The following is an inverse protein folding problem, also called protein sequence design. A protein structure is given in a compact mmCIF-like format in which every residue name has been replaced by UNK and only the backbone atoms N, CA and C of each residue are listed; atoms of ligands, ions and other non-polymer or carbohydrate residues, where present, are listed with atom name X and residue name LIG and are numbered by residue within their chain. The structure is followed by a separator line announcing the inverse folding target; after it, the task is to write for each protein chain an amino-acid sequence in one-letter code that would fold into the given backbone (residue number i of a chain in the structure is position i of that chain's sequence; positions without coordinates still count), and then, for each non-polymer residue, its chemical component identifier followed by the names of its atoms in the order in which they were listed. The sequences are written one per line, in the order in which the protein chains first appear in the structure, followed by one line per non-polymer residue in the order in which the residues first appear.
data_IF_349129295374
#
_entry.id   IF_349129295374
#
_cell.length_a   1.000
_cell.length_b   1.000
_cell.length_c   1.000
_cell.angle_alpha   90.00
_cell.angle_beta   90.00
_cell.angle_gamma   90.00
#
_symmetry.space_group_name_H-M   'P 1'
#
loop_
_entity.id
_entity.type
_entity.pdbx_description
1 polymer ?
#
# COMPACT_ATOMS: atom_id res chain seq x y z
N UNK A 1 -32.29 28.07 -36.27
CA UNK A 1 -32.36 28.37 -37.70
C UNK A 1 -31.86 28.58 -38.22
N UNK A 2 -31.18 28.77 -39.66
CA UNK A 2 -30.29 29.41 -40.15
C UNK A 2 -29.00 29.12 -40.05
N UNK A 3 -28.21 28.09 -40.45
CA UNK A 3 -27.24 28.12 -41.70
C UNK A 3 -26.38 29.33 -42.35
N UNK A 4 -25.29 29.42 -42.47
CA UNK A 4 -24.23 28.57 -43.07
C UNK A 4 -22.53 29.19 -43.23
N UNK A 5 -21.51 28.84 -43.46
CA UNK A 5 -21.11 27.36 -44.29
C UNK A 5 -19.63 26.71 -43.90
N UNK A 6 -19.45 25.70 -44.74
CA UNK A 6 -18.07 25.30 -44.81
C UNK A 6 -16.60 26.07 -45.48
N UNK A 7 -15.74 25.42 -44.86
CA UNK A 7 -14.93 24.58 -45.83
C UNK A 7 -13.49 23.83 -44.97
N UNK A 8 -13.31 22.97 -45.85
CA UNK A 8 -11.41 22.52 -45.52
C UNK A 8 -10.70 21.76 -46.62
N UNK A 9 -10.00 21.88 -46.66
CA UNK A 9 -9.01 20.95 -47.30
C UNK A 9 -7.63 21.25 -46.03
N UNK A 10 -6.94 19.64 -46.31
CA UNK A 10 -6.62 18.76 -46.49
C UNK A 10 -4.75 18.83 -46.89
N UNK A 11 -4.23 17.46 -46.58
CA UNK A 11 -3.00 17.11 -47.60
C UNK A 11 -1.36 17.17 -46.93
N UNK A 12 -1.17 16.51 -46.43
CA UNK A 12 0.24 16.03 -46.63
C UNK A 12 1.03 14.75 -45.95
N UNK A 13 1.31 13.55 -46.29
CA UNK A 13 2.51 13.28 -46.95
C UNK A 13 3.90 13.48 -46.33
N UNK A 14 4.53 12.39 -45.28
CA UNK A 14 5.10 11.33 -45.94
C UNK A 14 6.71 11.64 -46.68
N UNK A 15 7.53 11.35 -45.90
CA UNK A 15 8.98 11.06 -46.13
C UNK A 15 9.73 9.64 -45.45
N UNK A 16 9.27 8.75 -45.96
CA UNK A 16 10.44 7.73 -45.95
C UNK A 16 12.21 8.30 -46.56
N UNK A 17 12.75 7.92 -45.75
CA UNK A 17 14.44 7.48 -46.05
C UNK A 17 15.34 6.97 -46.19
N UNK A 18 15.25 5.41 -46.49
CA UNK A 18 16.05 4.77 -47.38
C UNK A 18 17.41 4.63 -47.41
N UNK A 19 18.22 4.26 -47.05
CA UNK A 19 19.84 4.76 -47.26
C UNK A 19 20.16 3.04 -47.48
N UNK A 20 20.40 2.53 -49.02
CA UNK A 20 21.36 1.77 -49.30
C UNK A 20 22.30 0.61 -48.29
N UNK A 21 21.52 -0.49 -48.63
CA UNK A 21 22.39 -1.65 -48.81
C UNK A 21 23.85 -1.62 -49.32
N UNK A 22 24.96 -2.09 -48.82
CA UNK A 22 26.37 -2.17 -49.38
C UNK A 22 27.02 -3.75 -48.89
N UNK A 23 26.57 -3.73 -50.22
CA UNK A 23 27.24 -5.49 -50.45
C UNK A 23 28.63 -5.78 -50.14
N UNK A 24 29.41 -6.60 -49.22
CA UNK A 24 30.68 -6.96 -49.16
C UNK A 24 31.09 -8.32 -49.29
N UNK A 25 31.22 -9.17 -49.96
CA UNK A 25 31.63 -10.53 -49.59
C UNK A 25 33.33 -10.90 -49.89
N UNK A 26 33.28 -12.12 -48.66
CA UNK A 26 34.68 -12.89 -49.10
C UNK A 26 35.21 -12.58 -47.21
N UNK A 27 36.16 -13.48 -46.83
CA UNK A 27 35.71 -15.39 -47.25
C UNK A 27 36.58 -15.96 -46.09
N UNK A 28 36.17 -17.11 -45.61
CA UNK A 28 36.65 -18.28 -44.83
C UNK A 28 37.59 -18.19 -43.97
N UNK A 29 36.90 -18.71 -42.69
CA UNK A 29 37.74 -18.59 -41.46
C UNK A 29 37.31 -19.92 -40.29
N UNK A 30 37.32 -21.41 -40.90
CA UNK A 30 36.84 -22.20 -39.82
C UNK A 30 37.96 -22.22 -39.17
N UNK A 31 36.45 -22.16 -37.81
CA UNK A 31 37.01 -22.23 -36.13
C UNK A 31 35.69 -22.37 -35.27
N UNK A 32 35.94 -24.18 -35.04
CA UNK A 32 34.50 -24.57 -34.17
C UNK A 32 34.96 -24.09 -32.81
N UNK A 33 34.21 -23.45 -32.19
CA UNK A 33 34.22 -22.83 -31.14
C UNK A 33 33.24 -23.82 -30.13
N UNK A 34 33.88 -24.30 -28.94
CA UNK A 34 32.89 -25.50 -27.86
C UNK A 34 31.77 -25.22 -27.43
N UNK A 35 31.28 -24.03 -27.87
CA UNK A 35 30.21 -22.99 -26.88
C UNK A 35 28.57 -23.72 -26.87
N UNK A 36 28.30 -24.33 -27.85
CA UNK A 36 27.19 -25.49 -28.15
C UNK A 36 26.93 -26.26 -27.02
N UNK A 37 27.96 -27.30 -26.58
CA UNK A 37 27.12 -28.14 -25.53
C UNK A 37 26.96 -27.73 -24.42
N UNK A 38 27.58 -26.74 -23.81
CA UNK A 38 27.23 -26.17 -22.76
C UNK A 38 25.93 -25.38 -22.11
N UNK A 39 25.48 -24.86 -23.13
CA UNK A 39 23.76 -24.37 -23.04
C UNK A 39 22.44 -25.80 -22.97
N UNK A 40 23.04 -26.76 -23.84
CA UNK A 40 22.35 -27.94 -23.51
C UNK A 40 21.66 -27.78 -21.79
N UNK A 41 23.63 -28.43 -21.19
CA UNK A 41 23.04 -28.96 -20.13
C UNK A 41 22.53 -28.02 -18.51
N UNK A 42 22.64 -26.81 -18.87
CA UNK A 42 22.20 -25.83 -18.43
C UNK A 42 20.61 -25.51 -18.42
N UNK A 43 19.98 -25.78 -18.81
CA UNK A 43 18.83 -25.43 -19.90
C UNK A 43 17.67 -27.31 -19.17
N UNK A 44 18.27 -27.72 -19.09
CA UNK A 44 18.00 -29.26 -18.41
C UNK A 44 18.61 -29.40 -16.80
N UNK A 45 18.88 -29.05 -16.45
CA UNK A 45 19.51 -28.41 -14.91
C UNK A 45 18.37 -27.63 -14.15
N UNK A 46 18.16 -26.37 -15.13
CA UNK A 46 17.28 -25.53 -14.43
C UNK A 46 15.76 -26.27 -14.51
N UNK A 47 15.81 -26.63 -15.77
CA UNK A 47 14.34 -27.57 -15.70
C UNK A 47 14.33 -28.32 -14.17
N UNK A 48 15.59 -29.23 -13.90
CA UNK A 48 15.29 -30.20 -13.14
C UNK A 48 15.14 -29.55 -11.63
N UNK A 49 15.95 -28.52 -11.33
CA UNK A 49 15.82 -27.45 -9.93
C UNK A 49 14.49 -27.08 -10.02
N UNK A 50 14.15 -26.67 -10.98
CA UNK A 50 12.36 -26.09 -11.20
C UNK A 50 11.43 -27.34 -10.63
N UNK A 51 12.05 -28.12 -10.68
CA UNK A 51 11.09 -29.58 -10.49
C UNK A 51 11.20 -30.13 -9.30
N UNK A 52 12.29 -29.63 -8.36
CA UNK A 52 12.76 -29.93 -7.26
C UNK A 52 12.44 -28.67 -5.85
N UNK A 53 11.55 -27.82 -6.31
CA UNK A 53 11.04 -27.10 -5.38
C UNK A 53 9.42 -27.12 -5.88
N UNK A 54 9.08 -27.89 -6.33
CA UNK A 54 7.35 -27.75 -6.31
C UNK A 54 7.36 -28.91 -4.42
N UNK A 55 6.33 -28.46 -3.97
CA UNK A 55 6.45 -29.31 -3.00
C UNK A 55 5.50 -30.17 -2.99
N UNK A 56 6.11 -31.37 -3.30
CA UNK A 56 5.42 -33.09 -2.97
C UNK A 56 4.31 -32.93 -2.72
N UNK A 57 3.08 -33.37 -3.76
CA UNK A 57 1.80 -33.72 -3.21
C UNK A 57 1.32 -33.46 -2.04
N UNK A 58 0.95 -32.55 -1.64
CA UNK A 58 -0.08 -31.96 -0.89
C UNK A 58 -0.17 -32.34 0.99
N UNK A 59 1.50 -31.92 1.26
CA UNK A 59 1.71 -31.64 2.73
C UNK A 59 1.65 -30.50 3.24
N UNK A 60 0.37 -30.45 3.69
CA UNK A 60 -0.48 -29.75 4.11
C UNK A 60 -0.31 -29.19 5.57
N UNK A 61 -0.40 -27.92 6.11
CA UNK A 61 -0.37 -28.11 7.06
C UNK A 61 -0.53 -26.87 7.97
N UNK A 62 -0.65 -26.67 9.41
CA UNK A 62 -1.12 -24.96 9.80
C UNK A 62 -0.46 -23.69 9.45
N UNK A 63 1.11 -24.35 9.03
CA UNK A 63 1.35 -22.93 8.66
C UNK A 63 1.09 -22.68 7.25
N UNK A 64 0.20 -23.15 6.43
CA UNK A 64 -0.33 -22.92 5.25
C UNK A 64 -1.16 -22.51 5.50
N UNK A 65 -1.85 -22.14 6.45
CA UNK A 65 -3.01 -20.75 6.81
C UNK A 65 -2.67 -19.92 7.82
N UNK A 66 -1.48 -19.29 7.33
CA UNK A 66 -0.76 -17.70 7.60
C UNK A 66 -0.86 -17.06 5.87
N UNK A 67 -0.94 -15.64 6.20
CA UNK A 67 -0.70 -15.20 4.83
C UNK A 67 1.22 -14.92 4.91
N UNK A 68 1.67 -14.23 3.79
CA UNK A 68 3.13 -14.46 4.09
C UNK A 68 3.46 -12.70 4.14
N UNK A 69 4.67 -12.62 3.66
CA UNK A 69 4.97 -10.88 3.82
C UNK A 69 4.29 -10.45 3.00
N UNK A 70 4.40 -8.84 3.40
CA UNK A 70 3.89 -8.20 2.13
C UNK A 70 4.85 -7.99 1.22
N UNK A 71 6.43 -8.02 1.72
CA UNK A 71 7.43 -7.74 1.08
C UNK A 71 7.60 -6.41 0.02
N UNK A 72 7.41 -5.83 1.18
CA UNK A 72 7.16 -3.97 0.48
C UNK A 72 8.47 -3.64 -0.32
N UNK A 73 8.88 -3.56 -1.97
CA UNK A 73 9.35 -2.97 -2.65
C UNK A 73 9.48 -1.48 -1.99
N UNK A 74 9.86 -0.88 -1.41
CA UNK A 74 9.97 0.59 -0.99
C UNK A 74 10.62 1.30 -2.21
N UNK A 75 11.34 1.12 -3.41
CA UNK A 75 12.09 1.76 -4.35
C UNK A 75 10.73 1.89 -5.80
N UNK A 76 10.39 0.54 -5.78
CA UNK A 76 8.54 0.66 -6.54
C UNK A 76 7.64 2.07 -5.72
N UNK A 77 7.45 1.62 -4.55
CA UNK A 77 6.47 2.49 -3.99
C UNK A 77 7.04 3.96 -4.22
N UNK A 78 8.37 4.43 -4.04
CA UNK A 78 8.52 5.48 -4.38
C UNK A 78 8.48 5.95 -5.60
N UNK A 79 9.04 5.34 -6.64
CA UNK A 79 8.95 5.55 -7.95
C UNK A 79 7.16 5.69 -8.09
N UNK A 80 6.55 5.11 -7.86
CA UNK A 80 5.21 5.23 -8.76
C UNK A 80 4.41 5.93 -7.66
N UNK A 81 4.56 7.35 -6.89
CA UNK A 81 4.65 8.66 -6.42
C UNK A 81 5.77 9.36 -6.91
N UNK A 82 6.55 9.34 -7.39
CA UNK A 82 7.21 10.50 -8.34
C UNK A 82 6.61 10.36 -9.52
N UNK A 83 6.31 9.13 -10.11
CA UNK A 83 5.18 9.24 -11.64
C UNK A 83 3.79 9.65 -11.47
N UNK A 84 3.75 9.95 -9.91
CA UNK A 84 1.80 10.32 -9.80
C UNK A 84 2.04 11.72 -9.56
N UNK A 85 3.13 12.18 -8.99
CA UNK A 85 3.33 13.48 -8.56
C UNK A 85 3.78 14.77 -9.83
N UNK A 86 4.97 14.32 -10.43
CA UNK A 86 5.67 14.95 -11.52
C UNK A 86 5.16 16.02 -11.93
N UNK A 87 3.66 16.18 -12.23
CA UNK A 87 3.00 17.04 -12.66
C UNK A 87 2.54 18.31 -11.71
N UNK A 88 2.60 18.01 -10.46
CA UNK A 88 2.75 19.18 -9.51
C UNK A 88 3.05 20.22 -9.12
N UNK A 89 2.56 21.34 -9.09
CA UNK A 89 3.16 22.96 -8.76
C UNK A 89 2.22 23.64 -7.80
N UNK A 90 2.85 23.31 -6.34
CA UNK A 90 2.67 24.11 -4.96
C UNK A 90 2.80 25.21 -5.06
N UNK A 91 4.47 25.46 -5.81
CA UNK A 91 4.62 27.03 -5.57
C UNK A 91 3.67 27.95 -6.69
N UNK A 92 2.98 27.71 -6.92
CA UNK A 92 1.27 28.86 -7.74
C UNK A 92 0.46 29.18 -6.51
N UNK A 93 0.51 28.48 -4.76
CA UNK A 93 -0.36 28.78 -4.32
C UNK A 93 1.05 28.83 -2.91
N UNK A 94 1.79 29.31 -2.67
CA UNK A 94 2.59 29.12 -1.39
C UNK A 94 2.16 29.57 -0.15
N UNK A 95 0.56 30.79 0.02
CA UNK A 95 0.48 31.36 1.14
C UNK A 95 -0.27 30.49 1.80
N UNK A 96 -1.67 29.90 0.53
CA UNK A 96 -2.81 28.85 1.10
C UNK A 96 -1.93 28.16 1.31
N UNK A 97 -0.91 26.99 0.85
CA UNK A 97 -0.22 25.62 1.20
C UNK A 97 0.27 26.17 2.88
N UNK A 98 0.75 27.50 3.15
CA UNK A 98 1.60 28.11 4.37
C UNK A 98 0.68 27.84 5.37
N UNK A 99 -0.44 28.08 5.25
CA UNK A 99 -1.86 28.62 6.12
C UNK A 99 -2.38 26.94 6.24
N UNK A 100 -2.44 26.14 5.03
CA UNK A 100 -3.33 24.63 5.34
C UNK A 100 -2.12 24.02 6.33
N UNK A 101 -0.63 24.40 6.11
CA UNK A 101 0.21 23.30 7.01
C UNK A 101 0.51 23.73 8.61
N UNK A 102 0.27 25.26 8.42
CA UNK A 102 0.26 25.40 10.25
C UNK A 102 -1.18 25.50 10.58
N UNK A 103 -2.43 25.29 9.80
CA UNK A 103 -3.54 24.88 10.72
C UNK A 103 -3.80 23.21 10.73
N UNK A 104 -3.06 22.74 9.89
CA UNK A 104 -3.03 21.18 9.89
C UNK A 104 -2.23 20.94 11.40
N UNK A 105 -1.20 21.66 11.81
CA UNK A 105 -0.43 21.64 12.87
C UNK A 105 -1.44 21.83 14.12
N UNK A 106 -2.09 22.78 14.08
CA UNK A 106 -2.71 23.41 15.16
C UNK A 106 -4.20 22.15 15.39
N UNK A 107 -4.49 21.36 14.63
CA UNK A 107 -5.71 20.41 14.33
C UNK A 107 -4.99 19.34 15.14
N UNK A 108 -3.33 18.75 15.10
CA UNK A 108 -2.78 18.26 15.40
C UNK A 108 -2.69 17.86 16.98
N UNK A 109 -2.46 19.65 17.08
CA UNK A 109 -2.07 19.91 18.83
C UNK A 109 -3.08 20.04 19.36
N UNK A 110 -4.74 19.17 19.44
CA UNK A 110 -5.96 19.21 19.54
C UNK A 110 -5.60 17.87 19.89
N UNK A 111 -5.46 16.54 19.50
CA UNK A 111 -5.15 15.60 20.47
C UNK A 111 -3.92 15.60 21.65
N UNK A 112 -3.80 16.61 22.15
CA UNK A 112 -2.65 16.66 23.45
C UNK A 112 -3.23 17.85 24.34
N UNK A 113 -4.00 19.04 23.68
CA UNK A 113 -4.54 20.09 23.91
C UNK A 113 -6.46 19.49 23.89
N UNK A 114 -6.54 20.32 25.06
CA UNK A 114 -8.38 20.48 24.93
C UNK A 114 -8.62 21.70 24.72
N UNK A 115 -8.79 22.60 23.07
CA UNK A 115 -9.32 23.88 22.64
C UNK A 115 -10.85 24.02 23.27
N UNK A 116 -10.96 25.24 23.60
CA UNK A 116 -12.79 24.99 23.40
C UNK A 116 -13.21 24.86 22.40
N UNK A 117 -14.75 24.52 22.14
CA UNK A 117 -15.20 23.79 21.59
C UNK A 117 -15.37 25.22 19.77
N UNK A 118 -15.51 26.03 20.42
CA UNK A 118 -15.62 26.71 19.17
C UNK A 118 -14.22 27.18 18.86
N UNK A 119 -12.96 27.24 19.18
CA UNK A 119 -11.59 27.56 18.68
C UNK A 119 -11.58 26.17 17.83
N UNK A 120 -11.67 24.64 18.47
CA UNK A 120 -11.76 23.31 17.69
C UNK A 120 -12.33 23.62 16.50
N UNK A 121 -13.84 23.79 16.17
CA UNK A 121 -14.91 24.69 15.11
C UNK A 121 -14.27 25.04 13.98
N UNK A 122 -13.48 26.38 14.47
CA UNK A 122 -13.07 27.56 13.83
C UNK A 122 -11.90 26.74 13.14
N UNK A 123 -10.88 26.07 13.68
CA UNK A 123 -9.96 25.65 13.11
C UNK A 123 -9.70 24.38 12.50
N UNK A 124 -10.93 23.82 12.29
CA UNK A 124 -11.37 22.52 11.36
C UNK A 124 -11.35 23.09 10.27
N UNK A 125 -12.71 24.15 10.51
CA UNK A 125 -13.26 25.40 8.99
C UNK A 125 -12.18 25.67 8.31
N UNK A 126 -11.48 26.36 9.02
CA UNK A 126 -9.82 27.06 8.53
C UNK A 126 -9.42 26.10 7.14
N UNK A 127 -9.19 24.65 8.03
CA UNK A 127 -8.39 23.54 7.63
C UNK A 127 -8.75 23.14 6.38
N UNK A 128 -9.88 22.98 6.27
CA UNK A 128 -11.47 22.55 5.21
C UNK A 128 -11.59 23.66 4.02
N UNK A 129 -11.51 25.20 4.47
CA UNK A 129 -11.39 26.62 3.66
C UNK A 129 -9.70 26.33 3.36
N UNK A 130 -8.43 26.09 3.47
CA UNK A 130 -7.26 25.50 2.53
C UNK A 130 -7.19 24.37 2.02
N UNK A 131 -7.99 23.21 2.30
CA UNK A 131 -8.16 22.32 1.26
C UNK A 131 -8.42 22.67 0.19
N UNK A 132 -10.08 23.22 0.25
CA UNK A 132 -10.96 23.46 -0.69
C UNK A 132 -10.15 24.21 -1.49
N UNK A 133 -9.03 25.41 -1.13
CA UNK A 133 -8.61 26.34 -2.38
C UNK A 133 -6.99 25.91 -2.71
N UNK A 134 -6.35 24.83 -2.09
CA UNK A 134 -5.80 23.55 -2.72
C UNK A 134 -5.93 22.99 -4.32
N UNK A 135 -6.97 22.84 -4.25
CA UNK A 135 -7.48 21.63 -5.58
C UNK A 135 -7.69 22.23 -6.52
N UNK A 136 -8.33 23.36 -6.66
CA UNK A 136 -8.83 24.06 -7.78
C UNK A 136 -7.24 24.80 -8.78
N UNK A 137 -6.11 24.59 -7.62
CA UNK A 137 -4.86 25.52 -8.58
C UNK A 137 -4.17 24.18 -8.25
N UNK A 138 -3.89 22.95 -7.71
CA UNK A 138 -2.58 21.90 -7.91
C UNK A 138 -3.56 20.38 -8.26
N UNK A 139 -4.64 20.70 -8.32
CA UNK A 139 -5.60 19.08 -8.58
C UNK A 139 -5.49 18.32 -7.17
N UNK A 140 -6.11 17.14 -7.10
CA UNK A 140 -5.96 16.49 -5.76
C UNK A 140 -4.92 15.68 -5.61
N UNK A 141 -3.86 15.22 -6.45
CA UNK A 141 -2.91 14.41 -6.57
C UNK A 141 -2.22 16.02 -6.08
N UNK A 142 -2.04 17.08 -5.92
CA UNK A 142 -1.62 18.31 -5.42
C UNK A 142 -1.51 18.59 -4.29
N UNK A 143 -3.10 18.63 -3.79
CA UNK A 143 -3.33 18.88 -2.80
C UNK A 143 -2.72 17.33 -1.88
N UNK A 144 -2.26 16.12 -2.04
CA UNK A 144 -1.92 14.78 -1.30
C UNK A 144 -0.47 15.20 -1.32
N UNK A 145 0.41 15.93 -1.81
CA UNK A 145 1.51 16.24 -2.59
C UNK A 145 1.84 17.24 -0.76
N UNK A 146 0.88 18.47 -1.43
CA UNK A 146 1.16 19.52 -0.40
C UNK A 146 1.17 18.88 1.60
N UNK A 147 0.76 17.66 1.56
CA UNK A 147 0.66 17.24 2.83
C UNK A 147 2.36 16.19 3.16
N UNK A 148 3.34 16.31 2.34
CA UNK A 148 4.19 15.75 2.12
C UNK A 148 4.99 16.17 3.30
N UNK A 149 5.60 17.89 3.69
CA UNK A 149 6.21 18.43 4.39
C UNK A 149 5.62 17.86 6.22
N UNK A 150 4.27 17.82 6.14
CA UNK A 150 3.89 17.26 7.65
C UNK A 150 3.73 15.94 7.59
N UNK A 151 3.83 15.27 6.68
CA UNK A 151 4.14 13.46 6.85
C UNK A 151 5.68 13.30 7.31
N UNK A 152 6.92 13.43 6.70
CA UNK A 152 7.94 13.61 6.79
C UNK A 152 8.65 14.44 8.43
N UNK A 153 8.27 15.68 8.32
CA UNK A 153 8.08 15.61 9.74
C UNK A 153 7.36 15.22 11.02
N UNK A 154 6.35 14.45 10.67
CA UNK A 154 5.98 13.49 11.80
C UNK A 154 6.63 12.11 11.65
N UNK A 155 6.83 11.47 10.44
CA UNK A 155 7.85 10.23 10.25
C UNK A 155 9.20 10.33 11.12
N UNK A 156 9.91 11.65 10.72
CA UNK A 156 11.07 11.65 12.28
C UNK A 156 10.76 11.82 13.53
N UNK A 157 9.67 12.86 14.26
CA UNK A 157 9.06 12.92 15.43
C UNK A 157 8.60 11.63 15.63
N UNK A 158 7.58 10.73 15.30
CA UNK A 158 7.23 9.31 15.04
C UNK A 158 8.35 8.29 15.65
N UNK A 159 9.58 8.46 14.84
CA UNK A 159 10.74 8.07 15.18
C UNK A 159 11.22 7.77 15.98
N UNK A 160 11.69 9.13 16.49
CA UNK A 160 11.82 10.07 17.82
C UNK A 160 11.29 9.39 19.39
N UNK A 161 10.02 9.96 19.05
CA UNK A 161 9.22 9.41 20.30
C UNK A 161 8.86 7.52 20.58
N UNK A 162 8.95 6.84 20.00
CA UNK A 162 9.34 5.42 19.72
C UNK A 162 10.66 5.21 20.39
N UNK A 163 11.69 5.74 19.34
CA UNK A 163 13.02 5.67 20.22
C UNK A 163 13.10 5.78 21.88
N UNK A 164 12.57 6.86 21.87
CA UNK A 164 12.81 6.98 23.54
C UNK A 164 12.18 6.56 24.33
N UNK A 165 10.75 5.54 23.75
CA UNK A 165 9.66 4.79 24.38
C UNK A 165 10.96 3.37 24.32
N UNK A 166 11.13 3.02 23.64
CA UNK A 166 12.24 1.85 23.75
C UNK A 166 13.12 1.80 24.70
N UNK A 167 13.76 3.18 24.53
CA UNK A 167 14.67 3.39 25.57
C UNK A 167 14.18 3.35 27.57
N UNK A 168 13.33 3.32 27.54
CA UNK A 168 12.44 3.86 28.79
C UNK A 168 12.58 5.23 29.43
N UNK A 169 13.01 6.13 28.08
CA UNK A 169 13.39 7.46 28.20
C UNK A 169 11.20 8.47 28.48
N UNK A 170 10.47 7.49 28.22
CA UNK A 170 9.11 8.32 28.83
C UNK A 170 8.33 7.08 28.69
N UNK A 171 7.34 7.09 29.18
CA UNK A 171 6.66 5.51 29.88
C UNK A 171 5.57 5.47 28.84
N UNK A 172 5.20 4.40 28.41
CA UNK A 172 4.21 4.21 27.48
C UNK A 172 2.37 5.22 27.53
N UNK A 173 2.34 5.26 28.93
CA UNK A 173 1.04 6.31 28.75
C UNK A 173 1.40 7.31 28.68
N UNK A 174 2.59 8.11 28.96
CA UNK A 174 2.47 9.56 28.55
C UNK A 174 3.13 9.61 26.87
N UNK A 175 4.02 8.35 26.32
CA UNK A 175 4.26 8.35 24.78
C UNK A 175 2.17 8.43 24.07
N UNK A 176 1.63 7.95 24.39
CA UNK A 176 -0.05 7.85 24.23
C UNK A 176 -1.32 8.51 24.38
N UNK A 177 -0.31 9.59 25.46
CA UNK A 177 -1.69 10.33 25.82
C UNK A 177 -0.86 12.33 25.57
N UNK A 178 0.21 12.35 26.66
CA UNK A 178 0.95 13.66 26.88
C UNK A 178 2.35 13.57 26.04
N UNK A 179 3.13 13.71 24.88
CA UNK A 179 4.61 13.17 25.12
C UNK A 179 5.01 14.80 25.61
N UNK A 180 6.07 14.94 26.24
CA UNK A 180 6.80 16.23 26.51
C UNK A 180 6.79 16.86 25.47
N UNK A 181 6.14 18.71 25.50
CA UNK A 181 6.05 19.31 23.86
C UNK A 181 7.90 19.71 23.70
N UNK A 182 8.61 19.84 24.86
CA UNK A 182 10.09 20.58 25.00
C UNK A 182 10.79 19.07 23.80
N UNK A 183 10.09 18.26 24.17
CA UNK A 183 11.34 17.03 23.59
C UNK A 183 10.60 16.53 22.05
N UNK A 184 8.80 16.68 22.50
CA UNK A 184 8.32 16.12 21.20
C UNK A 184 7.47 16.51 20.20
N UNK A 185 7.95 18.26 20.64
CA UNK A 185 7.13 18.71 19.88
C UNK A 185 7.16 18.48 18.14
N UNK A 186 7.53 18.46 17.48
CA UNK A 186 7.68 17.74 16.17
C UNK A 186 7.21 16.61 15.63
N UNK A 187 6.70 15.73 16.74
CA UNK A 187 5.20 14.32 16.85
C UNK A 187 3.97 14.84 16.87
N UNK A 188 4.01 15.78 18.13
CA UNK A 188 2.87 16.57 18.17
C UNK A 188 2.17 17.73 17.48
N UNK A 189 2.90 18.23 16.69
CA UNK A 189 2.47 19.21 15.83
C UNK A 189 2.39 18.66 14.62
N UNK A 190 3.27 17.64 13.98
CA UNK A 190 2.87 16.73 12.60
C UNK A 190 1.79 16.16 12.68
N UNK A 191 2.24 14.92 13.69
CA UNK A 191 1.22 13.86 13.63
C UNK A 191 -0.41 13.94 14.06
N UNK A 192 -0.43 14.46 15.16
CA UNK A 192 -1.51 14.43 16.02
C UNK A 192 -1.19 13.15 17.29
N UNK A 193 -2.19 12.14 17.54
CA UNK A 193 -1.67 11.01 18.71
C UNK A 193 -1.37 9.43 17.13
N UNK A 194 -1.01 9.82 16.98
CA UNK A 194 -0.11 8.70 15.31
C UNK A 194 -0.08 7.53 15.83
N UNK A 195 0.72 7.17 17.26
CA UNK A 195 0.96 6.53 18.11
C UNK A 195 -0.18 5.21 19.17
N UNK A 196 -1.30 6.04 19.10
CA UNK A 196 -2.18 5.31 19.83
C UNK A 196 -2.74 4.57 18.68
N UNK A 197 -2.88 5.46 17.71
CA UNK A 197 -3.58 4.54 16.60
C UNK A 197 -2.78 3.39 16.06
N UNK A 198 -1.74 3.23 15.88
CA UNK A 198 -0.76 2.21 15.61
C UNK A 198 -0.31 1.09 16.35
N UNK A 199 -0.23 1.52 17.75
CA UNK A 199 -0.41 0.49 18.96
C UNK A 199 -1.96 0.05 18.58
N UNK A 200 -3.22 0.38 18.47
CA UNK A 200 -3.90 -0.18 18.14
C UNK A 200 -4.03 -1.12 16.87
N UNK A 201 -3.36 -0.48 15.87
CA UNK A 201 -3.57 -1.67 14.54
C UNK A 201 -2.33 -2.57 14.58
N UNK A 202 -1.48 -2.41 15.69
CA UNK A 202 -0.81 -3.67 15.69
C UNK A 202 1.11 -3.42 14.90
N UNK A 203 0.55 -2.35 14.27
CA UNK A 203 2.00 -1.74 13.37
C UNK A 203 3.02 -1.64 14.21
N UNK A 204 2.70 -1.12 16.01
CA UNK A 204 3.84 -0.51 16.84
C UNK A 204 3.61 -1.52 17.99
N UNK A 205 4.20 -2.10 18.46
CA UNK A 205 4.26 -2.61 19.48
C UNK A 205 3.82 -1.68 21.15
N UNK A 206 3.79 -2.91 22.49
CA UNK A 206 3.95 -1.26 23.64
C UNK A 206 5.43 -0.90 24.38
N UNK A 207 6.61 -1.68 23.28
CA UNK A 207 8.18 -1.29 23.48
C UNK A 207 8.20 0.06 22.43
N UNK A 208 7.42 0.56 21.57
CA UNK A 208 7.42 1.24 20.39
C UNK A 208 8.46 0.91 19.61
N UNK A 209 8.75 -0.56 19.06
CA UNK A 209 9.14 -1.81 18.25
C UNK A 209 8.22 -1.76 16.85
N UNK A 210 8.80 -1.71 15.91
CA UNK A 210 7.78 -2.16 14.67
C UNK A 210 7.58 -3.54 14.57
N UNK A 211 6.23 -3.73 14.57
CA UNK A 211 6.16 -5.37 14.29
C UNK A 211 6.98 -5.96 13.57
N UNK A 212 6.67 -5.19 12.01
CA UNK A 212 7.52 -6.16 10.77
C UNK A 212 8.32 -5.21 9.98
N UNK A 213 8.99 -5.94 8.89
CA UNK A 213 9.71 -4.49 8.34
C UNK A 213 8.81 -3.91 7.80
N UNK A 214 7.76 -4.64 7.12
CA UNK A 214 6.34 -3.51 6.60
C UNK A 214 6.17 -2.72 6.78
N UNK A 215 5.85 -2.47 8.44
CA UNK A 215 4.98 -2.17 9.00
C UNK A 215 5.60 -0.29 9.26
N UNK A 216 6.87 0.37 9.01
CA UNK A 216 6.88 1.84 8.63
C UNK A 216 6.20 2.10 7.27
N UNK A 217 6.72 1.19 6.48
CA UNK A 217 5.83 1.63 4.67
C UNK A 217 4.43 1.27 4.77
N UNK A 218 3.69 1.01 5.67
CA UNK A 218 2.64 0.35 5.59
C UNK A 218 1.52 1.47 6.46
N UNK A 219 2.69 2.16 7.37
CA UNK A 219 2.30 3.86 8.49
C UNK A 219 2.18 4.75 7.34
N UNK A 220 3.32 5.03 6.44
CA UNK A 220 3.44 6.04 5.42
C UNK A 220 2.29 6.14 4.33
N UNK A 221 1.91 4.73 3.85
CA UNK A 221 0.96 4.73 3.20
C UNK A 221 -0.43 5.18 4.03
N UNK A 222 -0.76 4.55 4.99
CA UNK A 222 -1.84 4.81 5.86
C UNK A 222 -1.80 6.72 6.40
N UNK A 223 -1.12 7.21 6.46
CA UNK A 223 -1.02 8.48 6.18
C UNK A 223 -1.43 9.47 5.02
N UNK A 224 -0.75 9.01 4.08
CA UNK A 224 -1.45 9.42 2.84
C UNK A 224 -2.67 8.89 2.48
N UNK A 225 -3.17 7.75 3.02
CA UNK A 225 -4.73 7.26 2.86
C UNK A 225 -5.53 8.34 3.62
N UNK A 226 -4.98 8.96 5.27
CA UNK A 226 -5.50 9.76 5.58
C UNK A 226 -5.31 10.71 5.45
N UNK A 227 -4.80 11.57 4.75
CA UNK A 227 -4.70 12.68 3.73
C UNK A 227 -5.58 12.86 2.92
N UNK A 228 -5.76 11.75 2.01
CA UNK A 228 -6.46 11.83 0.67
C UNK A 228 -8.50 11.67 1.75
N UNK A 229 -8.10 11.30 3.05
CA UNK A 229 -9.59 11.54 3.63
C UNK A 229 -9.94 12.31 3.48
N UNK A 230 -9.22 13.70 3.53
CA UNK A 230 -9.65 14.68 3.70
C UNK A 230 -10.36 15.62 2.45
N UNK A 231 -10.15 15.14 1.61
CA UNK A 231 -11.05 15.29 0.44
C UNK A 231 -11.56 13.86 -0.34
N UNK A 232 -12.72 13.31 0.87
CA UNK A 232 -13.68 11.88 0.38
C UNK A 232 -14.98 12.79 0.05
N UNK A 233 -15.28 13.97 0.07
CA UNK A 233 -16.71 14.06 -0.04
C UNK A 233 -16.48 14.74 -1.56
N UNK A 234 -15.21 14.91 -2.34
CA UNK A 234 -15.01 15.16 -3.80
C UNK A 234 -14.46 13.99 -4.63
N UNK A 235 -13.29 13.07 -3.96
CA UNK A 235 -13.14 12.47 -4.69
C UNK A 235 -12.72 11.22 -4.00
N UNK A 236 -12.42 10.41 -4.25
CA UNK A 236 -11.97 8.80 -3.37
C UNK A 236 -10.71 8.83 -3.51
N UNK A 237 -10.38 8.30 -1.96
CA UNK A 237 -9.27 8.13 -1.60
C UNK A 237 -8.33 7.72 -2.42
N UNK A 238 -9.05 6.07 -2.19
CA UNK A 238 -8.28 5.36 -3.19
C UNK A 238 -7.92 5.48 -4.62
N UNK A 239 -8.41 6.37 -5.20
CA UNK A 239 -7.95 6.80 -6.10
C UNK A 239 -6.54 8.33 -6.40
N UNK A 240 -6.33 8.50 -5.32
CA UNK A 240 -4.85 9.61 -4.78
C UNK A 240 -4.39 8.49 -4.34
N UNK A 241 -4.15 7.30 -4.12
CA UNK A 241 -2.87 6.26 -3.55
C UNK A 241 -2.64 5.85 -5.14
N UNK A 242 -1.24 5.24 -5.29
CA UNK A 242 -0.57 4.74 -6.01
C UNK A 242 -1.58 2.82 -6.38
N UNK A 243 -1.60 2.15 -8.27
CA UNK A 243 -1.85 1.11 -7.63
C UNK A 243 -0.99 0.06 -6.29
N UNK A 244 -0.01 -0.01 -6.50
CA UNK A 244 0.81 -0.56 -5.68
C UNK A 244 0.70 -0.17 -4.16
N UNK A 245 0.66 1.09 -3.94
CA UNK A 245 -0.26 1.71 -2.53
C UNK A 245 -1.53 1.10 -2.42
N UNK A 246 -2.26 1.28 -2.96
CA UNK A 246 -3.55 0.45 -2.88
C UNK A 246 -3.63 -0.96 -2.59
N UNK A 247 -2.71 -1.99 -3.55
CA UNK A 247 -2.50 -3.38 -3.58
C UNK A 247 -1.77 -3.49 -2.17
N UNK A 248 -0.99 -2.77 -1.66
CA UNK A 248 -0.13 -2.87 0.14
C UNK A 248 -1.02 -2.92 0.74
N UNK A 249 -2.12 -1.81 0.78
CA UNK A 249 -2.81 -1.10 1.95
C UNK A 249 -3.88 -2.01 2.45
N UNK A 250 -4.74 -2.28 1.05
CA UNK A 250 -5.96 -3.58 1.14
C UNK A 250 -5.53 -4.61 1.42
N UNK A 251 -4.38 -5.64 1.23
CA UNK A 251 -3.78 -6.45 1.49
C UNK A 251 -3.17 -6.55 3.07
N UNK A 252 -2.87 -5.49 3.15
CA UNK A 252 -2.62 -5.10 5.05
C UNK A 252 -3.52 -5.52 5.89
N UNK A 253 -4.58 -4.29 5.52
CA UNK A 253 -5.77 -4.18 6.57
C UNK A 253 -6.81 -5.76 6.38
N UNK A 254 -6.38 -6.73 5.58
CA UNK A 254 -6.80 -8.70 5.67
C UNK A 254 -5.64 -9.02 6.12
N UNK A 255 -4.36 -9.12 5.58
CA UNK A 255 -3.87 -10.35 5.60
C UNK A 255 -2.73 -10.29 7.09
N UNK A 256 -2.71 -8.83 7.62
CA UNK A 256 -1.55 -8.36 8.56
C UNK A 256 -1.95 -7.67 9.56
N UNK A 257 -2.71 -6.97 9.29
CA UNK A 257 -3.48 -5.95 10.56
C UNK A 257 -3.63 -6.48 11.74
N UNK A 258 -2.76 -6.81 12.65
CA UNK A 258 -3.30 -8.12 13.67
C UNK A 258 -4.09 -7.18 15.22
N UNK A 259 -4.09 -5.69 14.83
CA UNK A 259 -5.03 -4.92 15.77
C UNK A 259 -6.42 -4.82 15.17
N UNK A 260 -6.87 -5.46 13.98
CA UNK A 260 -8.40 -5.41 13.47
C UNK A 260 -8.85 -7.13 13.74
N UNK A 261 -9.94 -6.73 14.57
CA UNK A 261 -10.85 -8.25 15.14
C UNK A 261 -10.86 -9.11 13.29
N UNK A 262 -11.16 -9.97 13.56
CA UNK A 262 -11.34 -11.29 11.91
C UNK A 262 -13.01 -10.50 11.68
N UNK A 263 -13.72 -10.22 12.24
CA UNK A 263 -14.69 -9.78 11.45
C UNK A 263 -14.38 -8.48 11.18
N UNK A 264 -13.16 -7.48 11.23
CA UNK A 264 -13.39 -6.24 10.72
C UNK A 264 -12.21 -6.88 9.77
N UNK A 265 -11.61 -7.42 9.67
CA UNK A 265 -10.87 -8.27 8.84
C UNK A 265 -11.50 -8.84 7.41
N UNK A 266 -12.67 -9.70 7.62
CA UNK A 266 -13.78 -10.05 7.21
C UNK A 266 -14.64 -8.98 5.84
N UNK A 267 -14.95 -7.58 6.96
CA UNK A 267 -15.27 -6.29 6.03
C UNK A 267 -14.58 -6.11 5.10
N UNK A 268 -13.27 -5.66 5.57
CA UNK A 268 -12.29 -5.20 4.55
C UNK A 268 -12.16 -5.61 3.31
N UNK A 269 -12.21 -7.27 3.50
CA UNK A 269 -11.98 -8.54 2.49
C UNK A 269 -13.60 -8.46 1.40
N UNK A 270 -14.35 -7.97 1.82
CA UNK A 270 -15.65 -7.70 0.84
C UNK A 270 -15.50 -6.64 0.11
N UNK A 271 -14.49 -5.78 1.12
CA UNK A 271 -14.01 -4.76 -0.39
C UNK A 271 -12.92 -4.81 -1.08
N UNK A 272 -12.58 -5.88 -1.32
CA UNK A 272 -11.28 -5.81 -1.87
C UNK A 272 -11.22 -6.32 -3.27
N UNK A 273 -12.59 -6.96 -3.80
CA UNK A 273 -12.96 -6.56 -5.46
C UNK A 273 -12.97 -6.18 -5.97
N UNK A 274 -13.46 -4.81 -5.45
CA UNK A 274 -13.30 -3.35 -6.60
C UNK A 274 -12.02 -2.97 -6.74
N UNK A 275 -10.97 -3.41 -5.83
CA UNK A 275 -9.69 -2.72 -5.33
C UNK A 275 -8.67 -3.18 -6.18
N UNK A 276 -8.87 -4.42 -5.86
CA UNK A 276 -8.20 -5.48 -6.32
C UNK A 276 -8.84 -6.80 -7.48
N UNK A 277 -9.14 -6.86 -8.67
CA UNK A 277 -9.91 -7.87 -8.84
C UNK A 277 -9.17 -9.14 -9.77
N UNK A 278 -7.81 -9.22 -9.03
CA UNK A 278 -7.49 -10.62 -9.08
C UNK A 278 -6.67 -10.98 -7.95
N UNK A 279 -7.39 -10.64 -6.49
CA UNK A 279 -7.21 -11.42 -5.68
C UNK A 279 -8.09 -12.16 -5.11
N UNK A 280 -7.42 -13.15 -4.62
CA UNK A 280 -8.25 -14.71 -4.30
C UNK A 280 -9.09 -14.27 -3.15
N UNK A 281 -9.95 -13.88 -2.69
CA UNK A 281 -10.94 -13.65 -2.36
C UNK A 281 -10.97 -14.38 -0.72
N UNK A 282 -12.06 -15.70 -1.54
CA UNK A 282 -11.99 -17.12 -1.15
C UNK A 282 -10.73 -17.73 -0.14
N UNK A 283 -9.81 -17.42 -0.64
CA UNK A 283 -8.29 -18.20 -0.22
C UNK A 283 -8.38 -17.59 0.82
N UNK A 284 -8.25 -16.12 0.94
CA UNK A 284 -7.95 -15.02 2.17
C UNK A 284 -9.25 -15.37 3.52
N UNK A 285 -10.25 -15.81 3.02
CA UNK A 285 -11.80 -15.86 4.01
C UNK A 285 -11.25 -17.44 4.49
N UNK A 286 -10.85 -18.28 3.71
CA UNK A 286 -10.58 -19.60 4.13
C UNK A 286 -9.53 -19.71 5.38
N UNK A 287 -8.13 -18.80 4.84
CA UNK A 287 -7.23 -18.82 5.98
C UNK A 287 -8.30 -17.91 7.14
N UNK A 288 -8.51 -16.52 7.29
CA UNK A 288 -9.06 -16.02 7.91
C UNK A 288 -10.21 -16.48 9.14
N UNK A 289 -11.13 -17.60 7.84
CA UNK A 289 -11.80 -18.54 9.40
C UNK A 289 -10.78 -19.47 10.00
N UNK A 290 -9.52 -20.14 9.26
CA UNK A 290 -8.97 -21.12 10.37
C UNK A 290 -7.99 -20.36 11.29
N UNK A 291 -7.87 -19.41 11.03
CA UNK A 291 -7.46 -18.46 12.31
C UNK A 291 -8.03 -18.06 13.41
N UNK A 292 -9.34 -17.91 12.79
CA UNK A 292 -10.38 -17.89 13.72
C UNK A 292 -11.02 -18.86 14.57
N UNK A 293 -10.52 -20.20 14.58
CA UNK A 293 -10.84 -21.75 15.14
C UNK A 293 -12.03 -22.19 14.25
N UNK A 294 -12.69 -21.53 13.05
CA UNK A 294 -13.61 -21.83 12.35
C UNK A 294 -13.41 -23.04 11.22
N UNK A 295 -13.21 -24.20 11.62
CA UNK A 295 -13.01 -25.19 11.23
C UNK A 295 -13.81 -25.53 9.95
N UNK A 296 -15.32 -25.61 10.24
CA UNK A 296 -15.99 -25.63 9.33
C UNK A 296 -16.11 -24.47 8.17
N UNK A 297 -16.08 -23.35 8.28
CA UNK A 297 -16.33 -21.94 7.56
C UNK A 297 -15.09 -22.00 6.46
N UNK A 298 -13.72 -22.66 7.17
CA UNK A 298 -12.35 -22.42 6.44
C UNK A 298 -12.78 -23.73 5.58
N UNK A 299 -13.22 -25.25 5.91
CA UNK A 299 -13.48 -26.05 5.11
C UNK A 299 -14.50 -25.89 4.17
N UNK A 300 -15.56 -24.93 4.28
CA UNK A 300 -16.06 -24.86 3.00
C UNK A 300 -15.78 -23.78 2.23
N UNK A 301 -15.33 -22.64 2.49
CA UNK A 301 -13.96 -21.74 1.60
C UNK A 301 -13.09 -22.70 0.88
N UNK A 302 -12.35 -23.64 1.40
CA UNK A 302 -11.31 -24.11 0.45
C UNK A 302 -12.35 -25.48 -0.26
N UNK A 303 -13.20 -26.23 -0.14
CA UNK A 303 -14.17 -26.55 -1.06
C UNK A 303 -14.76 -25.76 -1.93
N UNK A 304 -15.46 -24.87 -1.84
CA UNK A 304 -15.70 -24.24 -3.09
C UNK A 304 -14.83 -23.45 -3.70
N UNK A 305 -13.67 -23.53 -3.36
CA UNK A 305 -12.17 -22.95 -3.99
C UNK A 305 -11.54 -24.79 -5.01
N UNK A 306 -11.32 -25.77 -4.36
CA UNK A 306 -11.11 -26.72 -5.15
C UNK A 306 -12.25 -27.15 -6.72
N UNK A 307 -13.77 -27.05 -5.89
CA UNK A 307 -14.49 -27.40 -6.92
C UNK A 307 -14.64 -26.39 -7.88
N UNK A 308 -14.58 -24.53 -8.00
CA UNK A 308 -13.74 -23.57 -8.99
C UNK A 308 -13.01 -23.87 -9.59
N UNK A 309 -11.42 -24.37 -9.25
CA UNK A 309 -10.16 -25.01 -9.72
C UNK A 309 -9.95 -26.17 -8.96
N UNK A 310 -9.97 -27.23 -9.65
CA UNK A 310 -9.75 -28.73 -8.83
C UNK A 310 -8.07 -28.84 -9.01
N UNK A 311 -7.29 -28.31 -9.94
CA UNK A 311 -5.87 -27.91 -10.49
C UNK A 311 -4.97 -27.23 -9.78
N UNK A 312 -5.37 -26.12 -8.90
CA UNK A 312 -4.71 -25.49 -8.05
C UNK A 312 -4.63 -25.90 -6.67
N UNK A 313 -4.67 -27.34 -6.37
CA UNK A 313 -3.78 -28.24 -5.05
C UNK A 313 -4.85 -27.86 -4.28
N UNK A 314 -6.08 -27.13 -3.93
CA UNK A 314 -6.80 -26.79 -2.83
C UNK A 314 -6.89 -28.41 -1.99
N UNK A 315 -7.46 -29.44 -2.84
CA UNK A 315 -7.58 -30.93 -2.00
C UNK A 315 -6.83 -30.77 -1.03
N UNK A 316 -5.17 -30.19 -0.92
CA UNK A 316 -4.82 -30.62 0.15
C UNK A 316 -4.91 -30.00 1.76
N UNK A 317 -5.77 -28.53 1.35
CA UNK A 317 -6.55 -27.98 2.75
C UNK A 317 -8.03 -28.57 2.76
N UNK A 318 -8.46 -28.90 1.91
CA UNK A 318 -9.91 -29.62 2.02
C UNK A 318 -9.48 -30.80 2.76
N UNK A 319 -8.52 -31.98 2.59
CA UNK A 319 -8.38 -32.89 3.61
C UNK A 319 -7.81 -32.28 4.83
N UNK A 320 -6.32 -31.87 4.79
CA UNK A 320 -6.50 -31.31 6.33
C UNK A 320 -7.24 -30.77 7.14
N UNK A 321 -8.14 -30.11 6.74
CA UNK A 321 -9.21 -29.53 7.57
C UNK A 321 -10.26 -30.69 8.02
N UNK A 322 -10.69 -31.90 6.99
CA UNK A 322 -10.94 -32.62 7.51
C UNK A 322 -10.33 -33.86 8.77
N UNK A 323 -9.49 -33.24 8.47
CA UNK A 323 -8.76 -34.49 9.81
C UNK A 323 -8.50 -33.57 11.35
N UNK A 324 -9.06 -32.10 11.01
CA UNK A 324 -9.04 -31.66 12.63
C UNK A 324 -10.98 -31.23 13.06
N UNK A 325 -12.06 -32.05 12.16
CA UNK A 325 -12.99 -31.89 12.27
C UNK A 325 -13.69 -32.83 13.83
N UNK A 326 -14.06 -33.04 14.65
CA UNK A 326 -14.06 -33.47 15.72
C UNK A 326 -15.29 -34.87 15.32
N UNK A 327 -14.75 -35.91 15.70
CA UNK A 327 -15.70 -37.34 15.70
C UNK A 327 -16.55 -36.69 16.86
N UNK A 328 -17.99 -36.70 15.76
CA UNK A 328 -19.48 -36.58 15.97
C UNK A 328 -20.00 -37.47 16.63
#
# INVERSE_FOLDING_TARGET
MSENNTNHPANSSASETRIEENTRTKAHGDSFSPLAVTFGVCVLLAAAVGFLMLPGKNNISARNFTFEALDIDAKRLEKERDEKYKSVQLDQVPDEWAQFLNTAREVNRFDFVSPGAAAEASTIEKLSYYSNELVPATGYEGFLAATIPLRDACSEGLDTLRKALGAGDVTLEQALSDPPADRFGQYRDNCGNLLAMLVERGLVDKTGAWTSSDAPLVTDILSRYRAAHLLKDQYSPWLLLTSYETEIFARWRVEQAAGYSDAKRLQYLSEIPSLLPHYNVDFARGVLAYQAKDIAGALKAFETLHQRDPKAGYEGYVRYLKEQVPAG
#
